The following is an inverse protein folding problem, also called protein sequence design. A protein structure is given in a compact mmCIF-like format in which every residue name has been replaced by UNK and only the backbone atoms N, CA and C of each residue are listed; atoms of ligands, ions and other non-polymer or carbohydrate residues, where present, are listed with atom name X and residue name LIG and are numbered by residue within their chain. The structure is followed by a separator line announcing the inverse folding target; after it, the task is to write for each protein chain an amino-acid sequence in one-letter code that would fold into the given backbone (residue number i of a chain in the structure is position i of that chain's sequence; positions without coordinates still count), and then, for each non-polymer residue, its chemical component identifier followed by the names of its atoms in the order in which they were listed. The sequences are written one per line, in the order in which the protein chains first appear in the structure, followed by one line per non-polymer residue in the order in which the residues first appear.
data_IF_882500684457
#
_entry.id   IF_882500684457
#
_cell.length_a   1.000
_cell.length_b   1.000
_cell.length_c   1.000
_cell.angle_alpha   90.00
_cell.angle_beta   90.00
_cell.angle_gamma   90.00
#
_symmetry.space_group_name_H-M   'P 1'
#
loop_
_entity.id
_entity.type
_entity.pdbx_description
1 polymer ?
#
# COMPACT_ATOMS: atom_id res chain seq x y z
N UNK A 1 6.07 1.91 12.06
CA UNK A 1 5.52 1.39 12.68
C UNK A 1 3.97 1.22 12.10
N UNK A 2 3.89 -0.16 11.82
CA UNK A 2 2.27 0.05 11.28
C UNK A 2 1.03 -0.36 12.72
N UNK A 3 0.69 1.12 12.84
CA UNK A 3 -0.17 0.74 14.15
C UNK A 3 -1.21 -0.24 14.54
N UNK A 4 -1.38 -1.19 13.52
CA UNK A 4 -2.55 -2.34 13.56
C UNK A 4 -1.98 -2.98 12.28
N UNK A 5 -2.18 -4.22 12.63
CA UNK A 5 -2.06 -5.12 11.60
C UNK A 5 -3.27 -5.42 10.58
N UNK A 6 -2.93 -5.20 9.51
CA UNK A 6 -4.07 -5.33 8.40
C UNK A 6 -5.23 -5.98 8.77
N UNK A 7 -6.20 -5.60 8.47
CA UNK A 7 -7.40 -6.46 8.61
C UNK A 7 -7.23 -7.75 7.32
N UNK A 8 -7.02 -7.43 6.30
CA UNK A 8 -6.42 -8.58 5.24
C UNK A 8 -5.93 -8.19 4.04
N UNK A 9 -5.25 -8.75 3.21
CA UNK A 9 -4.03 -8.67 2.00
C UNK A 9 -4.80 -9.03 0.67
N UNK A 10 -4.93 -8.41 -0.13
CA UNK A 10 -4.88 -8.62 -1.72
C UNK A 10 -3.91 -8.86 -2.41
N UNK A 11 -4.07 -9.80 -2.83
CA UNK A 11 -2.46 -10.15 -4.07
C UNK A 11 -3.55 -10.27 -5.63
N UNK A 12 -2.68 -9.87 -6.29
CA UNK A 12 -3.29 -10.00 -7.89
C UNK A 12 -2.58 -11.35 -8.18
N UNK A 13 -4.19 -12.44 -8.69
CA UNK A 13 -3.95 -13.51 -9.42
C UNK A 13 -4.69 -13.96 -10.09
N UNK A 14 -4.16 -14.51 -11.03
CA UNK A 14 -4.85 -14.54 -12.78
C UNK A 14 -5.52 -13.93 -12.83
N UNK A 15 -5.37 -12.68 -13.18
CA UNK A 15 -6.81 -11.55 -13.77
C UNK A 15 -7.51 -10.89 -12.45
N UNK A 16 -7.56 -11.49 -11.40
CA UNK A 16 -8.28 -11.01 -10.30
C UNK A 16 -7.53 -10.46 -8.94
N UNK A 17 -8.08 -10.42 -7.81
CA UNK A 17 -7.88 -10.08 -6.43
C UNK A 17 -8.36 -11.18 -5.39
N UNK A 18 -7.28 -12.26 -4.78
CA UNK A 18 -7.34 -12.79 -3.82
C UNK A 18 -7.18 -12.54 -2.74
N UNK A 19 -8.03 -12.61 -1.44
CA UNK A 19 -8.03 -11.94 -0.50
C UNK A 19 -7.14 -13.52 0.50
N UNK A 20 -6.08 -12.97 1.36
CA UNK A 20 -5.02 -13.73 2.19
C UNK A 20 -4.99 -13.16 3.69
N UNK A 21 -5.19 -13.87 4.45
CA UNK A 21 -4.97 -13.37 6.02
C UNK A 21 -3.75 -12.73 6.08
N UNK A 22 -3.30 -11.45 7.26
CA UNK A 22 -2.01 -11.30 7.20
C UNK A 22 -0.78 -12.27 7.73
N UNK A 23 -1.39 -13.62 8.53
CA UNK A 23 -0.57 -14.36 8.52
C UNK A 23 -0.11 -15.46 7.65
N UNK A 24 -0.97 -15.48 6.24
CA UNK A 24 -0.66 -16.37 5.10
C UNK A 24 0.02 -15.71 4.64
N UNK A 25 -0.11 -14.31 4.15
CA UNK A 25 0.71 -13.51 3.94
C UNK A 25 2.52 -12.94 4.30
N UNK A 26 2.66 -13.39 5.47
CA UNK A 26 4.00 -13.30 6.17
C UNK A 26 4.75 -14.09 5.74
N UNK A 27 4.01 -16.02 6.30
CA UNK A 27 4.65 -17.02 5.84
C UNK A 27 4.91 -16.73 4.49
N UNK A 28 4.20 -16.47 3.08
CA UNK A 28 4.26 -16.79 1.59
C UNK A 28 5.74 -15.82 1.46
N UNK A 29 5.74 -14.69 2.15
CA UNK A 29 6.72 -13.86 2.48
C UNK A 29 8.33 -14.19 3.08
N UNK A 30 7.89 -15.25 3.90
CA UNK A 30 9.08 -15.69 4.40
C UNK A 30 9.95 -17.28 3.67
N UNK A 31 8.91 -17.61 3.24
CA UNK A 31 9.15 -18.73 1.69
C UNK A 31 9.45 -18.36 0.75
N UNK A 32 8.62 -17.23 0.44
CA UNK A 32 8.94 -17.00 -1.35
C UNK A 32 9.52 -15.53 -1.57
N UNK A 33 10.48 -15.56 -2.13
CA UNK A 33 11.55 -14.32 -2.50
C UNK A 33 10.34 -13.09 -3.73
N UNK A 34 9.82 -14.12 -4.53
CA UNK A 34 8.76 -13.29 -5.36
C UNK A 34 7.95 -12.43 -4.56
N UNK A 35 7.61 -12.48 -2.88
CA UNK A 35 6.64 -11.61 -2.71
C UNK A 35 7.62 -10.47 -1.88
N UNK A 36 8.68 -10.39 -1.93
CA UNK A 36 9.81 -8.79 -1.78
C UNK A 36 9.54 -7.75 -3.03
N UNK A 37 9.42 -8.26 -4.20
CA UNK A 37 9.46 -7.24 -5.06
C UNK A 37 7.85 -6.99 -5.49
N UNK A 38 6.68 -7.31 -4.73
CA UNK A 38 5.62 -6.78 -4.74
C UNK A 38 5.21 -5.56 -3.72
N UNK A 39 4.00 -4.95 -4.74
CA UNK A 39 4.26 -3.72 -3.67
C UNK A 39 2.84 -3.47 -3.41
N UNK A 40 2.68 -2.64 -2.19
CA UNK A 40 1.52 -2.79 -1.59
C UNK A 40 1.42 -0.95 -0.98
N UNK A 41 0.30 -1.08 -1.34
CA UNK A 41 -0.65 0.18 -0.64
C UNK A 41 -1.59 0.28 0.58
N UNK A 42 -1.90 1.01 1.40
CA UNK A 42 -2.91 0.71 2.77
C UNK A 42 -3.90 1.30 2.13
N UNK A 43 -5.44 1.15 1.81
CA UNK A 43 -6.52 1.38 1.90
C UNK A 43 -7.46 1.05 3.11
N UNK A 44 -8.36 2.04 3.48
CA UNK A 44 -9.07 1.44 4.74
C UNK A 44 -8.53 -0.15 5.09
N UNK A 45 -7.10 -0.14 6.18
CA UNK A 45 -7.11 -0.94 7.01
C UNK A 45 -6.51 -2.22 6.02
N UNK A 46 -6.37 -2.30 4.82
CA UNK A 46 -6.27 -3.56 3.95
C UNK A 46 -4.62 -3.08 3.24
N UNK A 47 -4.13 -3.76 3.03
CA UNK A 47 -3.34 -3.90 1.95
C UNK A 47 -3.58 -4.84 0.80
N UNK A 48 -3.18 -3.95 -0.07
CA UNK A 48 -3.41 -4.31 -1.85
C UNK A 48 -1.86 -3.79 -2.36
N UNK A 49 -1.66 -5.28 -3.32
CA UNK A 49 -0.97 -5.41 -4.02
C UNK A 49 -1.38 -4.93 -5.37
N UNK A 50 -0.03 -3.82 -6.06
CA UNK A 50 -0.30 -3.26 -6.90
C UNK A 50 0.90 -2.97 -7.67
N UNK A 51 0.78 -2.31 -9.27
CA UNK A 51 2.28 -2.57 -10.02
C UNK A 51 2.52 -0.69 -9.37
N UNK A 52 3.99 -0.93 -10.20
CA UNK A 52 5.02 -0.11 -10.11
C UNK A 52 3.91 1.27 -10.19
N UNK A 53 3.91 1.46 -11.38
CA UNK A 53 3.13 2.91 -11.81
C UNK A 53 1.79 3.35 -11.12
N UNK A 54 0.92 2.78 -10.57
CA UNK A 54 0.13 2.62 -9.23
C UNK A 54 0.60 3.09 -8.12
N UNK A 55 1.65 2.34 -7.65
CA UNK A 55 1.84 2.51 -6.66
C UNK A 55 2.97 3.99 -6.11
N UNK A 56 3.46 4.01 -7.54
CA UNK A 56 4.03 5.65 -7.34
C UNK A 56 2.88 6.71 -7.67
N UNK A 57 2.18 6.80 -8.31
CA UNK A 57 0.90 7.77 -8.26
C UNK A 57 0.01 7.91 -7.13
N UNK A 58 -0.20 6.62 -6.10
CA UNK A 58 -0.67 6.55 -5.41
C UNK A 58 0.08 7.78 -4.03
N UNK A 59 1.45 7.42 -4.12
CA UNK A 59 2.38 8.39 -3.24
C UNK A 59 2.65 9.84 -4.14
N UNK A 60 2.66 9.85 -5.15
CA UNK A 60 3.01 11.37 -5.66
C UNK A 60 1.83 11.85 -5.35
N UNK A 61 0.42 11.95 -5.32
CA UNK A 61 -1.00 12.49 -4.50
C UNK A 61 -1.19 12.77 -3.02
N UNK A 62 0.06 12.09 -2.73
CA UNK A 62 0.19 12.40 -1.10
C UNK A 62 1.02 13.26 -0.70
N UNK A 63 1.74 13.03 -1.25
CA UNK A 63 2.96 14.23 -1.51
C UNK A 63 2.64 15.52 -1.86
N UNK A 64 1.96 15.48 -2.95
CA UNK A 64 1.27 17.29 -3.22
C UNK A 64 0.41 17.31 -2.15
N UNK A 65 -0.62 16.65 -2.12
CA UNK A 65 -1.41 17.30 -0.63
C UNK A 65 -0.98 17.76 0.32
N UNK A 66 -0.21 16.97 0.79
CA UNK A 66 1.54 17.59 2.07
C UNK A 66 1.94 18.71 1.51
N UNK A 67 2.86 19.32 0.26
CA UNK A 67 2.76 20.19 -0.46
C UNK A 67 1.80 21.26 -0.39
N UNK A 68 0.54 20.84 -0.81
CA UNK A 68 -0.33 22.12 -0.85
C UNK A 68 -0.28 22.60 0.36
N UNK A 69 -1.01 21.49 1.56
CA UNK A 69 -1.02 22.43 2.80
C UNK A 69 -0.02 23.03 3.51
N UNK A 70 1.29 22.64 2.82
CA UNK A 70 2.47 23.27 3.82
C UNK A 70 2.54 24.95 3.12
N UNK A 71 1.97 24.99 1.77
CA UNK A 71 1.78 26.18 1.22
C UNK A 71 0.69 26.95 1.95
N UNK A 72 -0.46 26.42 1.83
CA UNK A 72 -1.52 26.91 3.21
C UNK A 72 -1.13 27.52 3.94
N UNK A 73 -0.81 26.73 4.85
CA UNK A 73 0.05 27.21 6.14
C UNK A 73 1.27 28.33 6.09
N UNK A 74 1.98 28.30 4.87
CA UNK A 74 2.85 29.09 5.16
C UNK A 74 2.30 30.48 4.48
N UNK A 75 1.23 30.60 3.61
CA UNK A 75 0.51 31.65 3.04
C UNK A 75 -0.86 32.23 3.97
N UNK A 76 -1.15 31.76 4.51
CA UNK A 76 -2.55 32.03 5.92
C UNK A 76 -3.64 32.50 4.86
N UNK A 77 -3.89 31.62 3.92
CA UNK A 77 -5.20 31.87 3.22
C UNK A 77 -6.41 31.77 4.24
#
# INVERSE_FOLDING_TARGET
MVKYAPRKVYIRESGGYVELSYTEFCRCRESDQTYMDKLFIPIQGCLLEVVREQYTDFYRDKERWRYLQKLDTKNRL
#
